data_IF_824144423544
#
_entry.id   IF_824144423544
#
_cell.length_a   1.000
_cell.length_b   1.000
_cell.length_c   1.000
_cell.angle_alpha   90.00
_cell.angle_beta   90.00
_cell.angle_gamma   90.00
#
_symmetry.space_group_name_H-M   'P 1'
#
loop_
_entity.id
_entity.type
_entity.pdbx_description
1 polymer ?
#
# COMPACT_ATOMS: atom_id res chain seq x y z
N UNK A 1 -26.51 -4.29 19.46
CA UNK A 1 -26.55 -2.12 19.11
C UNK A 1 -28.01 -2.22 20.72
N UNK A 2 -28.38 -1.37 20.98
CA UNK A 2 -29.24 -1.33 21.90
C UNK A 2 -29.36 -1.91 22.95
N UNK A 3 -27.82 -1.91 23.37
CA UNK A 3 -27.52 -2.20 24.93
C UNK A 3 -26.96 -3.83 25.13
N UNK A 4 -26.56 -4.40 24.52
CA UNK A 4 -26.75 -5.69 24.02
C UNK A 4 -24.97 -5.99 24.35
N UNK A 5 -24.61 -7.05 25.14
CA UNK A 5 -22.86 -7.00 25.55
C UNK A 5 -22.43 -8.15 24.80
N UNK A 6 -21.69 -8.47 24.14
CA UNK A 6 -21.02 -9.62 23.45
C UNK A 6 -19.47 -9.87 24.43
N UNK A 7 -19.19 -10.76 24.82
CA UNK A 7 -18.20 -10.78 25.78
C UNK A 7 -17.78 -12.77 25.14
N UNK A 8 -16.86 -12.72 25.00
CA UNK A 8 -15.82 -13.42 24.17
C UNK A 8 -14.57 -14.03 25.70
N UNK A 9 -14.87 -15.02 26.00
CA UNK A 9 -14.03 -15.82 26.99
C UNK A 9 -13.10 -16.71 26.36
N UNK A 10 -11.68 -16.72 26.33
CA UNK A 10 -10.34 -17.39 25.34
C UNK A 10 -9.39 -17.48 26.75
N UNK A 11 -9.20 -18.91 26.63
CA UNK A 11 -7.97 -19.72 26.93
C UNK A 11 -7.11 -19.81 26.49
N UNK A 12 -5.67 -19.47 26.39
CA UNK A 12 -4.33 -19.94 25.34
C UNK A 12 -3.41 -20.63 26.01
N UNK A 13 -3.45 -21.84 25.88
CA UNK A 13 -1.91 -22.60 26.97
C UNK A 13 -1.05 -22.13 25.71
N UNK A 14 0.25 -21.83 26.03
CA UNK A 14 1.54 -21.27 25.30
C UNK A 14 2.48 -21.71 25.93
N UNK A 15 3.32 -22.40 25.28
CA UNK A 15 4.73 -22.94 25.73
C UNK A 15 5.84 -21.78 24.76
N UNK A 16 6.01 -20.66 25.81
CA UNK A 16 6.54 -19.41 25.21
C UNK A 16 7.84 -19.56 24.26
N UNK A 17 8.93 -20.32 25.04
CA UNK A 17 9.87 -20.69 24.32
C UNK A 17 9.63 -20.96 22.74
N UNK A 18 8.73 -22.19 22.53
CA UNK A 18 8.50 -22.72 21.19
C UNK A 18 7.57 -21.70 20.19
N UNK A 19 6.87 -21.13 20.93
CA UNK A 19 6.50 -19.81 20.39
C UNK A 19 7.52 -18.84 19.84
N UNK A 20 8.35 -18.54 20.43
CA UNK A 20 9.44 -17.61 20.39
C UNK A 20 10.36 -18.21 19.56
N UNK A 21 10.67 -18.97 19.32
CA UNK A 21 11.68 -19.64 18.32
C UNK A 21 11.52 -19.23 16.78
N UNK A 22 10.49 -19.61 16.09
CA UNK A 22 10.53 -19.07 15.21
C UNK A 22 10.34 -17.57 14.94
N UNK A 23 10.06 -16.98 15.81
CA UNK A 23 10.08 -15.35 15.90
C UNK A 23 10.93 -14.68 16.03
N UNK A 24 11.96 -15.45 16.54
CA UNK A 24 13.61 -15.02 16.33
C UNK A 24 14.04 -15.48 14.89
N UNK A 25 13.75 -16.51 14.82
CA UNK A 25 13.93 -17.01 13.14
C UNK A 25 13.64 -15.61 12.08
N UNK A 26 12.59 -15.85 12.12
CA UNK A 26 12.19 -14.65 11.36
C UNK A 26 12.57 -13.14 11.68
N UNK A 27 12.86 -12.72 12.56
CA UNK A 27 13.79 -11.25 12.87
C UNK A 27 15.27 -11.34 11.86
N UNK A 28 15.84 -12.40 12.54
CA UNK A 28 16.88 -12.30 11.94
C UNK A 28 17.14 -12.27 10.28
N UNK A 29 16.12 -13.23 9.59
CA UNK A 29 15.96 -13.51 8.09
C UNK A 29 15.44 -12.05 7.51
N UNK A 30 14.56 -11.39 7.80
CA UNK A 30 13.77 -10.42 7.50
C UNK A 30 14.98 -9.29 7.82
N UNK A 31 15.91 -8.84 8.72
CA UNK A 31 16.71 -7.80 8.99
C UNK A 31 17.75 -8.23 8.15
N UNK A 32 18.41 -8.86 7.81
CA UNK A 32 19.42 -9.75 6.72
C UNK A 32 18.40 -9.36 5.49
N UNK A 33 17.43 -9.60 5.34
CA UNK A 33 17.16 -9.37 3.63
C UNK A 33 17.17 -7.87 3.38
N UNK A 34 16.65 -7.16 4.43
CA UNK A 34 16.54 -5.97 4.41
C UNK A 34 17.87 -4.67 4.33
N UNK A 35 18.86 -5.68 4.88
CA UNK A 35 20.21 -4.66 4.44
C UNK A 35 20.65 -5.26 3.28
N UNK A 36 20.17 -6.31 2.55
CA UNK A 36 20.10 -6.26 0.82
C UNK A 36 19.60 -5.53 0.32
N UNK A 37 18.44 -5.14 0.49
CA UNK A 37 17.59 -4.24 -0.28
C UNK A 37 18.00 -2.68 -0.35
N UNK A 38 18.16 -2.10 -1.93
CA UNK A 38 18.29 -1.16 -1.51
C UNK A 38 17.08 -0.36 -2.34
N UNK A 39 16.74 1.20 -2.47
CA UNK A 39 15.78 1.78 -3.31
C UNK A 39 16.29 3.05 -3.25
N UNK A 40 15.84 3.71 -4.68
CA UNK A 40 15.60 5.06 -5.11
C UNK A 40 14.50 5.87 -5.47
N UNK A 41 14.46 6.96 -5.03
CA UNK A 41 13.60 7.90 -5.10
C UNK A 41 13.70 8.86 -6.68
N UNK A 42 12.70 9.37 -7.12
CA UNK A 42 12.27 9.95 -8.42
C UNK A 42 13.55 11.57 -7.64
N UNK A 43 13.34 12.06 -6.66
CA UNK A 43 13.97 13.12 -6.18
C UNK A 43 15.64 13.06 -5.83
N UNK A 44 16.14 11.37 -5.50
CA UNK A 44 17.35 11.32 -5.03
C UNK A 44 17.31 10.29 -5.86
N UNK A 45 18.46 9.98 -6.72
CA UNK A 45 19.11 8.82 -8.06
C UNK A 45 20.57 8.25 -6.98
N UNK A 46 20.68 8.57 -5.68
CA UNK A 46 21.38 7.65 -4.87
C UNK A 46 20.43 6.56 -4.20
N UNK A 47 21.24 5.42 -4.35
CA UNK A 47 20.47 4.18 -3.57
C UNK A 47 20.96 4.32 -2.50
N UNK A 48 19.26 3.96 -1.47
CA UNK A 48 19.13 4.09 0.19
C UNK A 48 19.29 2.53 0.68
N UNK A 49 19.26 2.39 1.69
CA UNK A 49 18.64 1.06 2.60
C UNK A 49 17.30 2.01 3.59
N UNK A 50 16.97 1.19 4.06
CA UNK A 50 15.92 1.20 5.41
C UNK A 50 15.90 2.17 6.25
N UNK A 51 15.58 3.05 7.01
CA UNK A 51 15.69 3.83 7.94
C UNK A 51 16.28 2.79 9.28
N UNK A 52 17.38 3.24 10.05
CA UNK A 52 18.52 1.93 10.78
C UNK A 52 16.95 1.70 12.03
N UNK A 53 15.75 1.93 12.39
CA UNK A 53 14.89 1.72 13.50
C UNK A 53 14.13 0.48 12.22
N UNK A 54 13.92 -0.03 11.53
CA UNK A 54 13.38 -1.09 10.50
C UNK A 54 11.98 -1.47 11.54
N UNK A 55 11.42 -0.13 11.28
CA UNK A 55 9.61 -0.47 11.61
C UNK A 55 8.59 -1.47 10.95
N UNK A 56 9.26 -1.89 9.90
CA UNK A 56 8.92 -3.34 9.14
C UNK A 56 8.72 -4.37 10.50
N UNK A 57 9.91 -4.52 11.08
CA UNK A 57 9.96 -5.68 12.03
C UNK A 57 9.50 -5.40 12.79
N UNK A 58 8.06 -4.61 12.74
CA UNK A 58 7.30 -4.63 13.73
C UNK A 58 5.72 -5.65 13.93
N UNK A 59 5.92 -5.77 12.93
CA UNK A 59 5.23 -7.89 12.53
C UNK A 59 5.15 -8.28 14.06
N UNK A 60 6.83 -8.46 14.09
CA UNK A 60 7.09 -9.66 15.29
C UNK A 60 7.74 -9.17 16.97
N UNK A 61 7.11 -8.06 16.78
CA UNK A 61 7.24 -7.03 18.28
C UNK A 61 5.80 -6.62 18.50
N UNK A 62 5.88 -6.84 20.12
CA UNK A 62 5.02 -6.36 20.85
C UNK A 62 4.57 -4.65 20.53
N UNK A 63 5.73 -4.18 20.93
CA UNK A 63 5.76 -2.67 21.28
C UNK A 63 6.90 -2.08 20.28
N UNK A 64 6.24 -2.24 18.32
CA UNK A 64 7.00 -1.90 17.39
C UNK A 64 8.02 -0.08 17.93
N UNK A 65 9.17 -0.33 17.39
CA UNK A 65 10.16 1.03 17.41
C UNK A 65 9.21 1.52 16.15
N UNK A 66 9.58 3.04 16.50
CA UNK A 66 9.26 3.91 14.57
C UNK A 66 10.14 5.25 14.39
N UNK A 67 10.09 5.29 13.20
CA UNK A 67 11.56 6.73 13.33
C UNK A 67 10.31 8.01 13.40
N UNK A 68 11.17 8.71 13.92
CA UNK A 68 10.64 10.06 14.41
C UNK A 68 9.12 10.91 13.62
N UNK A 69 7.90 10.97 14.31
CA UNK A 69 7.23 11.95 13.48
C UNK A 69 6.46 10.69 12.54
N UNK A 70 6.55 9.28 12.40
CA UNK A 70 5.46 8.33 11.91
C UNK A 70 4.70 7.66 12.82
N UNK A 71 3.40 7.29 12.47
CA UNK A 71 2.36 6.86 13.53
C UNK A 71 2.48 5.57 13.97
N UNK A 72 2.56 5.03 14.89
CA UNK A 72 2.54 3.46 15.30
C UNK A 72 1.31 2.77 14.74
N UNK A 73 1.57 1.61 14.21
CA UNK A 73 0.65 0.90 13.58
C UNK A 73 0.68 -0.64 14.38
N UNK A 74 -0.28 -1.25 15.22
CA UNK A 74 -0.22 -2.11 16.01
C UNK A 74 -1.36 -3.25 15.37
N UNK A 75 -2.04 -2.86 14.67
CA UNK A 75 -2.85 -3.80 13.84
C UNK A 75 -2.07 -4.34 12.78
N UNK A 76 -2.06 -6.01 13.43
CA UNK A 76 -1.40 -7.83 12.82
C UNK A 76 -1.15 -7.26 11.53
N UNK A 77 -2.65 -7.32 10.59
CA UNK A 77 -2.75 -7.80 9.52
C UNK A 77 -2.27 -6.47 8.80
N UNK A 78 -2.29 -5.29 9.17
CA UNK A 78 -1.92 -4.26 8.11
C UNK A 78 -0.39 -4.39 8.12
N UNK A 79 0.10 -4.77 9.22
CA UNK A 79 1.93 -4.64 9.64
C UNK A 79 2.21 -6.24 8.51
N UNK A 80 1.59 -7.11 8.52
CA UNK A 80 1.89 -8.21 7.44
C UNK A 80 1.48 -7.74 6.42
N UNK A 81 0.65 -7.12 5.62
CA UNK A 81 0.32 -6.91 4.30
C UNK A 81 1.46 -5.65 4.30
N UNK A 82 1.57 -4.91 4.57
CA UNK A 82 3.37 -4.34 4.46
C UNK A 82 4.50 -4.78 4.15
N UNK A 83 4.57 -6.33 4.68
CA UNK A 83 5.66 -6.71 5.04
C UNK A 83 5.58 -7.71 3.20
N UNK A 84 4.12 -8.07 3.13
CA UNK A 84 3.51 -8.04 1.63
C UNK A 84 4.00 -7.96 1.03
N UNK A 85 3.64 -6.65 0.61
CA UNK A 85 3.55 -5.69 -0.21
C UNK A 85 5.16 -5.42 -0.59
N UNK A 86 6.08 -4.79 0.54
CA UNK A 86 7.87 -4.70 -0.20
C UNK A 86 7.90 -6.28 -1.00
N UNK A 87 7.96 -7.14 -0.12
CA UNK A 87 8.29 -8.31 -1.14
C UNK A 87 7.48 -8.30 -2.24
N UNK A 88 6.61 -8.24 -2.78
CA UNK A 88 5.96 -8.17 -3.81
C UNK A 88 6.64 -7.35 -4.82
N UNK A 89 6.79 -6.08 -4.24
CA UNK A 89 7.83 -4.61 -4.39
C UNK A 89 8.91 -5.55 -5.02
N UNK A 90 9.74 -5.71 -4.44
CA UNK A 90 11.11 -6.39 -4.56
C UNK A 90 11.03 -7.50 -6.06
N UNK A 91 9.99 -7.94 -6.36
CA UNK A 91 9.53 -9.16 -7.42
C UNK A 91 9.05 -8.36 -8.53
N UNK A 92 8.34 -6.97 -8.72
CA UNK A 92 8.27 -5.94 -9.67
C UNK A 92 6.40 -6.11 -9.71
N UNK A 93 5.61 -6.99 -8.57
CA UNK A 93 4.55 -7.38 -8.99
C UNK A 93 3.72 -5.81 -8.06
N UNK A 94 3.06 -5.70 -8.46
CA UNK A 94 1.87 -4.41 -7.95
C UNK A 94 1.75 -4.60 -6.67
N UNK A 95 1.48 -4.25 -5.48
CA UNK A 95 0.72 -3.98 -4.21
C UNK A 95 -0.57 -4.70 -4.35
N UNK A 96 -0.72 -5.81 -3.20
CA UNK A 96 -2.02 -6.22 -2.93
C UNK A 96 -3.25 -5.10 -2.76
N UNK A 97 -4.64 -5.16 -3.52
CA UNK A 97 -5.28 -4.87 -2.95
C UNK A 97 -7.02 -5.11 -3.02
N UNK A 98 -7.65 -5.33 -1.70
CA UNK A 98 -8.43 -6.41 -2.07
C UNK A 98 -10.03 -5.33 -3.27
N UNK A 99 -9.55 -4.72 -3.90
CA UNK A 99 -10.86 -4.28 -4.61
C UNK A 99 -11.43 -5.23 -5.47
N UNK A 100 -10.92 -6.19 -6.03
CA UNK A 100 -11.34 -7.24 -6.52
C UNK A 100 -12.65 -6.58 -7.70
N UNK A 101 -12.06 -4.85 -8.66
CA UNK A 101 -13.03 -5.15 -9.40
C UNK A 101 -13.49 -5.52 -10.46
N UNK A 102 -12.72 -6.66 -10.76
CA UNK A 102 -13.18 -7.55 -12.67
C UNK A 102 -14.69 -8.31 -11.85
N UNK A 103 -14.68 -8.46 -10.36
CA UNK A 103 -15.75 -8.96 -10.19
C UNK A 103 -17.15 -8.45 -10.08
N UNK A 104 -17.00 -6.29 -9.66
CA UNK A 104 -17.97 -5.96 -8.93
C UNK A 104 -17.63 -4.77 -10.25
N UNK A 105 -17.69 -4.90 -11.69
CA UNK A 105 -17.88 -4.12 -12.86
C UNK A 105 -19.11 -4.95 -13.53
N UNK A 106 -20.18 -3.43 -13.67
CA UNK A 106 -21.27 -4.24 -15.08
C UNK A 106 -20.57 -4.61 -16.02
N UNK A 107 -19.61 -4.14 -16.98
CA UNK A 107 -19.21 -4.36 -17.86
C UNK A 107 -18.02 -5.45 -17.85
N UNK A 108 -17.97 -6.82 -18.16
CA UNK A 108 -16.38 -7.60 -18.07
C UNK A 108 -15.55 -7.17 -18.82
N UNK A 109 -14.33 -6.80 -18.00
CA UNK A 109 -13.17 -5.92 -18.48
C UNK A 109 -12.78 -6.78 -19.59
N UNK A 110 -11.50 -6.66 -20.59
CA UNK A 110 -11.11 -7.04 -21.79
C UNK A 110 -10.30 -8.61 -20.99
N UNK A 111 -10.38 -9.03 -20.25
CA UNK A 111 -9.40 -10.51 -19.78
C UNK A 111 -10.70 -10.95 -19.35
N UNK A 112 -11.26 -11.29 -18.89
CA UNK A 112 -12.63 -12.41 -18.66
C UNK A 112 -12.75 -13.42 -19.54
N UNK A 113 -12.32 -13.75 -19.77
CA UNK A 113 -12.78 -15.04 -20.62
C UNK A 113 -13.73 -16.02 -20.29
N UNK A 114 -14.66 -15.93 -20.07
CA UNK A 114 -15.66 -16.76 -20.12
C UNK A 114 -15.59 -18.38 -20.62
N UNK A 115 -14.73 -19.14 -20.20
CA UNK A 115 -14.39 -20.53 -20.24
C UNK A 115 -15.76 -21.06 -21.12
N UNK A 116 -16.05 -21.28 -22.89
CA UNK A 116 -17.22 -21.95 -23.39
C UNK A 116 -16.67 -21.04 -25.28
N UNK A 117 -16.30 -22.45 -25.52
CA UNK A 117 -15.69 -23.82 -26.87
C UNK A 117 -16.47 -22.85 -27.87
N UNK A 118 -15.74 -22.24 -28.97
CA UNK A 118 -15.59 -22.32 -30.68
C UNK A 118 -16.01 -20.98 -31.17
N UNK A 119 -15.33 -21.09 -32.16
CA UNK A 119 -15.15 -20.37 -33.48
C UNK A 119 -15.45 -19.22 -33.73
N UNK A 120 -13.81 -19.18 -34.72
CA UNK A 120 -13.76 -18.60 -35.79
C UNK A 120 -14.03 -17.43 -36.56
N UNK A 121 -13.50 -16.36 -36.16
CA UNK A 121 -12.59 -15.49 -37.49
C UNK A 121 -12.15 -14.37 -37.34
N UNK A 122 -10.90 -13.68 -37.74
CA UNK A 122 -10.26 -12.84 -37.70
C UNK A 122 -10.76 -11.60 -38.24
N UNK A 123 -10.61 -9.98 -38.31
CA UNK A 123 -9.96 -9.36 -39.17
C UNK A 123 -8.74 -8.62 -38.51
N UNK A 124 -7.84 -8.33 -38.86
CA UNK A 124 -6.55 -7.10 -38.53
C UNK A 124 -7.25 -6.28 -39.51
N UNK A 125 -7.14 -5.16 -39.50
CA UNK A 125 -5.76 -4.09 -40.30
C UNK A 125 -4.94 -3.24 -39.30
N UNK A 126 -4.03 -2.80 -39.92
CA UNK A 126 -3.26 -1.75 -39.24
C UNK A 126 -3.34 -0.93 -40.38
N UNK A 127 -2.83 0.54 -39.84
CA UNK A 127 -1.93 1.49 -40.30
C UNK A 127 -2.44 2.79 -39.67
N UNK A 128 -1.08 4.07 -39.65
CA UNK A 128 -0.77 4.96 -39.03
C UNK A 128 -1.30 5.85 -39.79
N UNK A 129 -1.62 7.19 -39.18
CA UNK A 129 -1.76 8.95 -39.86
C UNK A 129 -2.13 9.64 -39.09
N UNK A 130 -1.42 11.05 -39.17
CA UNK A 130 -1.51 12.16 -37.80
C UNK A 130 -2.64 12.95 -37.83
N UNK A 131 -2.72 13.52 -37.08
CA UNK A 131 -3.64 14.84 -36.36
C UNK A 131 -3.86 16.09 -37.88
N UNK A 132 -5.18 16.41 -37.05
CA UNK A 132 -5.23 17.98 -36.93
C UNK A 132 -5.80 18.89 -36.00
N UNK A 133 -4.96 19.60 -35.20
CA UNK A 133 -5.47 20.83 -34.27
C UNK A 133 -6.90 21.18 -34.33
N UNK A 134 -7.54 21.45 -33.28
CA UNK A 134 -8.72 22.28 -33.47
C UNK A 134 -9.01 23.40 -31.56
N UNK A 135 -8.40 24.63 -31.42
CA UNK A 135 -8.60 25.08 -30.67
C UNK A 135 -9.88 25.49 -30.23
N UNK A 136 -10.05 25.43 -29.18
CA UNK A 136 -11.38 26.75 -28.74
C UNK A 136 -10.84 26.54 -26.84
N UNK A 137 -10.95 27.77 -26.64
CA UNK A 137 -10.90 27.85 -24.85
C UNK A 137 -12.38 28.26 -24.48
N UNK A 138 -12.51 28.02 -22.97
CA UNK A 138 -13.48 28.58 -22.23
C UNK A 138 -12.46 28.75 -20.95
N UNK A 139 -12.78 30.50 -20.93
CA UNK A 139 -12.41 30.98 -19.46
C UNK A 139 -13.31 30.36 -18.40
N UNK A 140 -13.35 30.53 -17.15
CA UNK A 140 -14.51 30.86 -16.10
C UNK A 140 -13.82 30.60 -14.96
N UNK A 141 -13.65 32.05 -14.89
CA UNK A 141 -12.97 32.52 -13.25
C UNK A 141 -14.30 32.55 -12.45
N UNK A 142 -14.30 32.05 -11.23
CA UNK A 142 -15.41 32.60 -10.52
C UNK A 142 -14.19 32.67 -9.46
N UNK A 143 -14.06 34.17 -9.01
CA UNK A 143 -13.87 35.15 -8.05
C UNK A 143 -13.33 34.35 -6.35
N UNK A 144 -12.31 35.17 -6.63
CA UNK A 144 -11.33 35.94 -4.49
C UNK A 144 -13.30 36.79 -4.06
N UNK A 145 -12.31 36.35 -2.68
CA UNK A 145 -12.59 37.27 -2.02
C UNK A 145 -11.85 37.01 -0.14
N UNK A 146 -11.08 38.10 0.68
CA UNK A 146 -9.64 38.62 0.51
C UNK A 146 -9.35 37.45 2.26
N UNK A 147 -8.25 38.27 2.11
CA UNK A 147 -6.97 37.77 3.21
C UNK A 147 -7.37 38.92 4.49
N UNK A 148 -8.25 38.74 5.29
CA UNK A 148 -7.67 39.83 6.69
C UNK A 148 -6.59 39.02 7.79
N UNK A 149 -5.50 40.18 8.12
CA UNK A 149 -4.26 39.45 8.67
C UNK A 149 -4.72 40.00 10.36
N UNK A 150 -3.68 39.48 11.30
CA UNK A 150 -3.56 38.55 12.54
C UNK A 150 -3.57 39.56 13.85
N UNK A 151 -3.38 39.05 14.53
CA UNK A 151 -1.90 39.50 15.64
C UNK A 151 -1.98 38.48 16.44
N UNK A 152 -0.33 38.09 16.76
CA UNK A 152 0.60 37.01 17.20
C UNK A 152 -0.08 37.39 19.09
N UNK A 153 0.46 36.53 19.65
CA UNK A 153 0.29 36.66 21.06
C UNK A 153 1.93 36.04 21.19
N UNK A 154 2.32 36.56 22.63
CA UNK A 154 3.60 36.36 22.56
C UNK A 154 4.44 35.06 23.61
N UNK A 155 5.25 34.90 23.71
CA UNK A 155 5.77 33.94 24.38
C UNK A 155 6.14 34.07 26.00
N UNK A 156 5.98 33.49 27.21
CA UNK A 156 6.54 33.47 28.42
C UNK A 156 6.66 32.19 28.79
#
# INVERSE_FOLDING_TARGET
>A
MLGGTNTLVLHNTCEDSLLAAPIMLDLVLLTELCQRVSFRTDSDPEPQGFHAVLSLLGFLFKAPLVPPGSPVVNALFRQRGCVENILRACVGLPPQNHMLLEYKMERPGPGVKRGGLVAATSPLPCKKGPAPAATNGCTGDANRHPQAESPQVPMA
#
